data_IF_403523062046
#
_entry.id   IF_403523062046
#
_cell.length_a   1.000
_cell.length_b   1.000
_cell.length_c   1.000
_cell.angle_alpha   90.00
_cell.angle_beta   90.00
_cell.angle_gamma   90.00
#
_symmetry.space_group_name_H-M   'P 1'
#
loop_
_entity.id
_entity.type
_entity.pdbx_description
1 polymer ?
#
# COMPACT_ATOMS: atom_id res chain seq x y z
N UNK A 1 -15.47 2.55 -4.58
CA UNK A 1 -16.39 1.59 -3.12
C UNK A 1 -15.31 2.29 -1.88
N UNK A 2 -15.91 2.31 -0.88
CA UNK A 2 -14.86 2.64 0.29
C UNK A 2 -14.88 1.63 1.28
N UNK A 3 -13.65 1.67 1.85
CA UNK A 3 -13.36 0.18 2.47
C UNK A 3 -14.65 0.12 3.81
N UNK A 4 -15.46 0.63 3.71
CA UNK A 4 -16.52 0.77 4.92
C UNK A 4 -17.19 -0.39 4.21
N UNK A 5 -17.48 -0.38 2.93
CA UNK A 5 -18.69 -1.61 2.69
C UNK A 5 -17.79 -2.73 2.71
N UNK A 6 -16.38 -3.32 3.07
CA UNK A 6 -16.14 -4.30 3.59
C UNK A 6 -16.38 -4.96 4.94
N UNK A 7 -16.22 -3.85 5.50
CA UNK A 7 -16.36 -3.86 6.99
C UNK A 7 -17.81 -3.59 7.28
N UNK A 8 -18.86 -3.45 7.26
CA UNK A 8 -20.16 -3.33 7.50
C UNK A 8 -20.57 -4.59 8.41
N UNK A 9 -20.71 -4.41 9.61
CA UNK A 9 -21.37 -5.70 10.27
C UNK A 9 -20.39 -6.21 10.64
N UNK A 10 -19.18 -6.12 10.97
CA UNK A 10 -17.92 -6.77 11.77
C UNK A 10 -17.70 -6.09 13.39
N UNK A 11 -18.10 -6.62 14.45
CA UNK A 11 -17.80 -5.91 15.49
C UNK A 11 -16.07 -5.90 16.03
N UNK A 12 -15.41 -6.91 15.42
CA UNK A 12 -13.61 -6.61 15.83
C UNK A 12 -13.17 -6.33 14.41
N UNK A 13 -12.64 -5.61 13.89
CA UNK A 13 -11.91 -5.70 12.85
C UNK A 13 -10.21 -5.50 13.05
N UNK A 14 -9.51 -7.21 12.67
CA UNK A 14 -7.93 -6.82 13.42
C UNK A 14 -7.14 -6.16 12.49
N UNK A 15 -5.86 -5.97 12.58
CA UNK A 15 -4.94 -5.49 11.54
C UNK A 15 -5.10 -5.72 10.22
N UNK A 16 -4.81 -7.55 10.35
CA UNK A 16 -4.88 -8.53 9.35
C UNK A 16 -5.85 -8.15 8.24
N UNK A 17 -7.05 -8.21 8.69
CA UNK A 17 -8.25 -8.01 8.16
C UNK A 17 -8.78 -6.57 7.47
N UNK A 18 -7.98 -5.42 7.82
CA UNK A 18 -8.06 -3.81 7.75
C UNK A 18 -7.14 -3.72 6.45
N UNK A 19 -5.79 -4.57 6.50
CA UNK A 19 -4.37 -4.49 5.38
C UNK A 19 -5.25 -5.69 4.67
N UNK A 20 -5.71 -6.54 4.30
CA UNK A 20 -6.58 -6.94 3.70
C UNK A 20 -7.46 -6.60 3.01
N UNK A 21 -8.23 -5.72 3.51
CA UNK A 21 -9.00 -4.66 2.88
C UNK A 21 -8.62 -4.02 2.19
N UNK A 22 -7.78 -2.88 2.56
CA UNK A 22 -6.67 -2.22 1.69
C UNK A 22 -5.84 -2.78 0.56
N UNK A 23 -5.39 -4.01 0.46
CA UNK A 23 -4.84 -4.82 -0.47
C UNK A 23 -6.36 -5.28 -1.76
N UNK A 24 -7.82 -5.09 -1.17
CA UNK A 24 -8.65 -5.39 -2.02
C UNK A 24 -9.01 -4.20 -3.01
N UNK A 25 -8.96 -3.11 -1.97
CA UNK A 25 -9.52 -1.66 -2.74
C UNK A 25 -8.58 -1.61 -3.55
N UNK A 26 -6.99 -1.30 -3.22
CA UNK A 26 -5.83 -0.97 -3.99
C UNK A 26 -6.17 -1.61 -5.28
N UNK A 27 -5.84 -3.01 -5.40
CA UNK A 27 -6.32 -4.12 -6.57
C UNK A 27 -7.16 -3.84 -7.76
N UNK A 28 -9.01 -3.47 -7.17
CA UNK A 28 -10.18 -2.64 -7.57
C UNK A 28 -9.38 -1.22 -8.54
N UNK A 29 -9.19 -0.53 -7.95
CA UNK A 29 -8.85 0.77 -7.67
C UNK A 29 -7.59 0.68 -8.83
N UNK A 30 -6.39 0.37 -9.31
CA UNK A 30 -5.76 -0.20 -10.55
C UNK A 30 -6.58 -0.68 -11.18
N UNK A 31 -7.28 -1.55 -11.19
CA UNK A 31 -7.90 -2.55 -12.53
C UNK A 31 -9.00 -1.41 -13.00
N UNK A 32 -9.45 -1.04 -12.12
CA UNK A 32 -10.99 0.16 -12.90
C UNK A 32 -10.05 0.95 -13.55
N UNK A 33 -8.80 1.58 -13.13
CA UNK A 33 -8.20 2.87 -13.96
C UNK A 33 -7.95 1.84 -15.15
N UNK A 34 -6.98 0.56 -15.06
CA UNK A 34 -6.22 -0.01 -16.20
C UNK A 34 -6.96 -0.42 -17.56
N UNK A 35 -8.24 -0.48 -17.15
CA UNK A 35 -9.30 -1.38 -17.98
C UNK A 35 -10.03 -0.24 -18.41
N UNK A 36 -10.26 0.73 -17.74
CA UNK A 36 -11.14 2.30 -18.39
C UNK A 36 -10.60 3.28 -19.31
N UNK A 37 -10.39 3.85 -20.57
CA UNK A 37 -10.02 4.33 -21.56
C UNK A 37 -9.95 5.55 -20.50
N UNK A 38 -8.47 6.45 -20.78
CA UNK A 38 -8.71 7.71 -20.86
C UNK A 38 -8.52 7.79 -19.17
N UNK A 39 -8.30 6.76 -18.05
CA UNK A 39 -7.78 7.26 -16.74
C UNK A 39 -6.20 6.53 -16.49
N UNK A 40 -5.92 7.19 -15.58
CA UNK A 40 -4.33 7.02 -15.58
C UNK A 40 -4.25 7.13 -13.33
N UNK A 41 -3.60 6.40 -13.01
CA UNK A 41 -3.18 6.40 -11.52
C UNK A 41 -1.72 6.16 -11.65
N UNK A 42 -1.32 6.79 -10.46
CA UNK A 42 -0.27 6.60 -9.94
C UNK A 42 0.46 6.35 -8.56
N UNK A 43 1.54 5.91 -8.85
CA UNK A 43 2.01 5.22 -7.82
C UNK A 43 1.96 5.80 -6.23
N UNK A 44 2.06 7.03 -6.52
CA UNK A 44 1.93 8.18 -5.47
C UNK A 44 0.65 8.27 -4.61
N UNK A 45 -0.32 8.75 -6.04
CA UNK A 45 -2.41 8.47 -5.57
C UNK A 45 -2.30 7.39 -4.58
N UNK A 46 -1.66 6.07 -4.97
CA UNK A 46 -2.36 4.90 -4.02
C UNK A 46 -1.57 4.79 -2.91
N UNK A 47 -0.37 5.87 -2.63
CA UNK A 47 0.22 5.53 -1.10
C UNK A 47 -0.74 6.31 -0.26
N UNK A 48 -0.56 7.34 -1.11
CA UNK A 48 -1.83 8.63 -0.46
C UNK A 48 -3.09 7.55 0.40
N UNK A 49 -3.66 7.38 -0.74
CA UNK A 49 -5.26 6.55 -0.80
C UNK A 49 -4.74 5.60 0.72
N UNK A 50 -3.76 4.08 0.37
CA UNK A 50 -3.49 3.67 1.22
C UNK A 50 -3.72 4.39 2.58
N UNK A 51 -2.73 5.50 3.24
CA UNK A 51 -2.02 6.07 4.38
C UNK A 51 -3.35 6.74 5.05
N UNK A 52 -4.59 7.56 3.57
CA UNK A 52 -5.76 7.98 4.62
C UNK A 52 -6.50 6.78 4.71
N UNK A 53 -7.05 5.68 4.07
CA UNK A 53 -7.91 4.92 4.18
C UNK A 53 -7.49 3.90 6.05
N UNK A 54 -5.88 3.87 5.88
CA UNK A 54 -5.76 2.97 7.09
C UNK A 54 -5.38 4.22 8.51
N UNK A 55 -5.77 5.09 7.89
CA UNK A 55 -5.78 6.33 8.87
C UNK A 55 -7.42 6.49 9.72
N UNK A 56 -7.97 6.59 8.25
CA UNK A 56 -9.33 6.64 8.66
C UNK A 56 -9.90 5.64 9.56
N UNK A 57 -9.42 4.73 9.30
CA UNK A 57 -10.01 3.23 10.33
C UNK A 57 -9.60 3.11 11.61
N UNK A 58 -7.97 3.72 11.37
CA UNK A 58 -7.31 3.50 12.89
C UNK A 58 -8.40 4.96 14.15
N UNK A 59 -8.63 5.42 13.03
CA UNK A 59 -9.63 7.04 14.12
C UNK A 59 -11.39 6.10 14.34
N UNK A 60 -11.65 5.21 13.52
CA UNK A 60 -12.93 4.76 13.76
C UNK A 60 -12.83 3.41 14.23
N UNK A 61 -12.15 2.59 14.69
CA UNK A 61 -11.96 1.75 15.37
C UNK A 61 -11.46 1.50 16.59
N UNK A 62 -10.34 2.43 16.33
CA UNK A 62 -9.41 3.04 17.98
C UNK A 62 -7.91 2.29 18.17
N UNK A 63 -7.24 1.70 19.14
CA UNK A 63 -6.28 1.57 19.52
C UNK A 63 -5.79 -0.06 17.92
N UNK A 64 -5.89 0.52 17.43
CA UNK A 64 -5.51 -0.97 15.59
C UNK A 64 -3.99 -0.82 16.00
N UNK A 65 -3.47 -2.31 16.23
CA UNK A 65 -2.22 -2.91 16.05
C UNK A 65 -1.18 -2.15 15.11
N UNK A 66 -1.24 -1.35 14.37
CA UNK A 66 -0.72 -0.86 13.39
C UNK A 66 -0.46 0.83 13.46
N UNK A 67 0.66 1.18 12.89
CA UNK A 67 0.96 2.91 12.50
C UNK A 67 1.49 2.95 11.06
N UNK A 68 1.03 3.97 10.74
CA UNK A 68 1.52 4.49 9.21
C UNK A 68 1.97 5.77 8.98
N UNK A 69 3.23 6.07 8.34
CA UNK A 69 3.81 7.70 8.33
C UNK A 69 4.25 7.71 6.82
N UNK A 70 3.77 8.58 6.54
CA UNK A 70 4.30 9.18 4.83
C UNK A 70 6.04 9.87 4.80
N UNK A 71 6.66 9.40 4.28
CA UNK A 71 8.32 9.77 4.33
C UNK A 71 8.12 11.56 3.64
N UNK A 72 9.15 12.19 4.42
CA UNK A 72 8.57 13.77 4.24
C UNK A 72 10.06 13.93 3.86
N UNK A 73 10.87 12.78 3.62
CA UNK A 73 12.45 13.00 2.66
C UNK A 73 12.86 11.94 2.34
N UNK A 74 11.83 11.24 1.14
CA UNK A 74 12.24 10.00 0.46
C UNK A 74 13.57 10.25 -0.19
N UNK A 75 13.83 11.42 -0.68
CA UNK A 75 15.33 11.79 -1.29
C UNK A 75 16.69 11.00 -0.25
N UNK A 76 16.43 11.00 0.98
CA UNK A 76 17.53 10.89 2.04
C UNK A 76 17.34 9.67 2.67
N UNK A 77 15.89 9.29 2.80
CA UNK A 77 15.69 7.91 3.51
C UNK A 77 15.69 6.87 2.59
N UNK A 78 15.16 6.67 0.80
CA UNK A 78 15.15 5.59 0.10
C UNK A 78 13.93 5.23 0.42
N UNK A 79 12.81 5.50 1.44
CA UNK A 79 11.55 4.96 1.27
C UNK A 79 10.22 5.81 1.57
N UNK A 80 9.22 5.85 1.24
CA UNK A 80 7.59 6.15 0.70
C UNK A 80 6.97 6.54 2.48
N UNK A 81 7.37 5.27 2.96
CA UNK A 81 6.47 4.60 4.12
C UNK A 81 7.20 4.16 5.18
N UNK A 82 6.72 4.30 6.22
CA UNK A 82 7.37 3.60 7.72
C UNK A 82 5.65 3.27 8.12
N UNK A 83 5.82 1.48 8.24
CA UNK A 83 4.89 0.63 9.31
C UNK A 83 5.62 0.30 10.64
N UNK A 84 4.40 0.78 11.15
CA UNK A 84 4.48 0.10 12.90
C UNK A 84 3.56 -0.98 12.92
N UNK A 85 4.03 -2.53 12.91
CA UNK A 85 3.10 -3.05 13.41
C UNK A 85 3.66 -4.00 14.71
N UNK A 86 2.43 -3.89 15.81
CA UNK A 86 2.53 -4.74 16.77
C UNK A 86 2.34 -6.06 16.71
N UNK A 87 3.65 -6.66 17.45
CA UNK A 87 3.81 -8.31 17.17
C UNK A 87 2.89 -8.85 18.64
N UNK A 88 2.65 -10.00 18.62
CA UNK A 88 2.12 -11.21 19.81
C UNK A 88 2.54 -11.06 20.96
N UNK A 89 4.07 -10.38 20.95
CA UNK A 89 4.68 -10.19 22.16
C UNK A 89 5.05 -8.65 22.70
N UNK A 90 3.72 -7.94 21.85
CA UNK A 90 4.08 -6.68 22.71
C UNK A 90 5.21 -5.75 22.34
N UNK A 91 5.52 -6.03 21.13
CA UNK A 91 6.78 -5.72 20.56
C UNK A 91 6.39 -4.84 18.99
N UNK A 92 6.91 -3.76 18.81
CA UNK A 92 6.40 -3.44 17.64
C UNK A 92 8.04 -3.23 16.52
N UNK A 93 7.62 -3.70 15.68
CA UNK A 93 8.56 -3.76 14.31
C UNK A 93 8.45 -3.00 13.38
N UNK A 94 9.33 -1.93 12.96
CA UNK A 94 9.38 -0.46 11.81
C UNK A 94 9.72 -1.68 10.36
N UNK A 95 8.88 -1.24 9.50
CA UNK A 95 9.04 -1.93 8.13
C UNK A 95 9.24 -0.20 7.50
N UNK A 96 10.50 -0.33 6.71
CA UNK A 96 10.53 1.33 5.78
C UNK A 96 10.33 0.65 4.09
N UNK A 97 9.41 1.00 3.91
CA UNK A 97 8.94 0.80 2.92
C UNK A 97 8.39 1.82 1.86
N UNK A 98 9.61 0.94 0.44
CA UNK A 98 9.64 1.78 -0.94
C UNK A 98 8.47 1.64 -1.73
N UNK A 99 7.32 2.02 -1.97
CA UNK A 99 6.18 2.09 -2.89
C UNK A 99 6.81 1.14 -4.74
N UNK A 100 5.98 0.12 -5.01
CA UNK A 100 6.28 0.36 -6.42
C UNK A 100 5.00 -0.20 -7.02
N UNK A 101 4.33 0.66 -8.25
CA UNK A 101 3.26 0.43 -9.20
C UNK A 101 3.81 -0.75 -10.43
N UNK A 102 2.89 -1.67 -10.50
CA UNK A 102 3.27 -2.56 -11.89
C UNK A 102 2.74 -1.79 -12.88
N UNK A 103 3.23 -2.31 -13.99
CA UNK A 103 2.66 -1.39 -15.54
C UNK A 103 2.66 -1.98 -16.84
N UNK A 104 1.67 -2.53 -17.44
CA UNK A 104 1.18 -3.56 -18.12
C UNK A 104 1.81 -2.77 -19.33
N UNK A 105 2.69 -3.81 -20.48
CA UNK A 105 2.72 -3.35 -22.07
C UNK A 105 1.49 -3.15 -22.76
N UNK A 106 1.44 -1.84 -23.02
CA UNK A 106 0.02 -1.73 -23.79
C UNK A 106 0.48 -1.95 -25.20
N UNK A 107 1.22 -2.42 -25.64
CA UNK A 107 1.73 -2.85 -26.88
C UNK A 107 0.41 -3.21 -27.93
N UNK A 108 0.58 -2.47 -29.11
CA UNK A 108 -0.53 -2.36 -30.11
C UNK A 108 -1.78 -2.77 -29.63
N UNK A 109 -2.52 -1.49 -29.18
CA UNK A 109 -3.76 -1.52 -28.62
C UNK A 109 -4.76 -2.62 -29.80
N UNK A 110 -4.54 -2.67 -30.89
CA UNK A 110 -5.25 -3.73 -31.97
C UNK A 110 -4.95 -4.89 -31.51
N UNK A 111 -4.11 -5.64 -30.82
CA UNK A 111 -4.15 -6.59 -29.98
C UNK A 111 -4.98 -7.45 -28.60
N UNK A 112 -6.04 -6.09 -28.50
CA UNK A 112 -6.07 -6.21 -26.50
C UNK A 112 -4.82 -6.31 -25.57
N UNK A 113 -5.65 -5.17 -24.29
CA UNK A 113 -4.69 -5.42 -23.73
C UNK A 113 -3.96 -6.39 -22.90
N UNK A 114 -2.86 -7.07 -22.30
CA UNK A 114 -2.47 -7.90 -22.23
C UNK A 114 -2.01 -7.54 -20.49
N UNK A 115 -3.37 -8.08 -19.69
CA UNK A 115 -3.42 -7.55 -18.06
C UNK A 115 -3.10 -8.96 -17.19
N UNK A 116 -2.51 -9.84 -17.64
CA UNK A 116 -1.86 -10.98 -17.17
C UNK A 116 -0.65 -11.35 -16.66
N UNK A 117 0.43 -10.06 -16.77
CA UNK A 117 1.59 -9.33 -16.32
C UNK A 117 1.93 -8.55 -16.41
N UNK A 118 2.98 -8.39 -15.72
CA UNK A 118 3.27 -6.73 -15.98
C UNK A 118 4.90 -6.13 -15.43
N UNK A 119 5.10 -5.75 -15.76
CA UNK A 119 6.66 -5.00 -14.76
C UNK A 119 6.26 -3.93 -14.49
N UNK A 120 6.89 -4.01 -12.40
CA UNK A 120 7.71 -2.47 -11.89
C UNK A 120 9.09 -1.85 -12.13
N UNK A 121 8.65 -0.82 -13.26
CA UNK A 121 9.62 -0.01 -13.40
C UNK A 121 10.34 0.53 -12.37
N UNK A 122 11.95 0.84 -12.73
CA UNK A 122 12.39 2.06 -12.35
C UNK A 122 12.77 1.68 -10.66
N UNK A 123 13.25 0.34 -10.60
CA UNK A 123 14.17 -0.01 -9.39
C UNK A 123 15.56 0.68 -9.20
N UNK A 124 16.07 0.56 -10.36
CA UNK A 124 17.05 1.59 -10.45
C UNK A 124 17.40 2.78 -10.51
N UNK A 125 16.49 3.46 -9.21
CA UNK A 125 16.50 4.91 -9.25
C UNK A 125 17.44 5.55 -8.69
N UNK A 126 18.48 6.53 -9.36
CA UNK A 126 19.57 6.81 -8.45
C UNK A 126 19.51 7.95 -8.02
N UNK A 127 19.60 8.39 -6.94
CA UNK A 127 19.60 9.85 -6.15
C UNK A 127 20.88 10.44 -6.08
N UNK A 128 20.51 11.67 -6.04
CA UNK A 128 21.70 12.36 -6.25
C UNK A 128 22.61 12.76 -7.51
N UNK A 129 23.79 13.46 -7.88
CA UNK A 129 23.90 13.92 -8.84
C UNK A 129 25.65 13.30 -9.03
N UNK A 130 26.35 12.73 -9.64
CA UNK A 130 27.93 12.92 -9.79
C UNK A 130 28.31 11.82 -8.97
N UNK A 131 29.43 11.89 -8.38
CA UNK A 131 30.27 11.25 -7.22
C UNK A 131 28.85 10.29 -5.60
N UNK A 132 28.51 11.57 -5.69
CA UNK A 132 27.32 10.91 -4.12
C UNK A 132 26.14 10.61 -4.56
N UNK A 133 25.78 9.81 -6.25
CA UNK A 133 24.94 9.44 -6.25
C UNK A 133 24.87 8.06 -5.93
N UNK A 134 23.81 7.61 -5.15
CA UNK A 134 23.32 5.89 -4.95
C UNK A 134 22.07 5.69 -5.09
N UNK A 135 22.02 4.14 -5.08
CA UNK A 135 20.72 3.69 -5.62
C UNK A 135 19.73 3.71 -4.57
N UNK A 136 18.24 4.09 -4.78
CA UNK A 136 17.32 3.88 -4.08
C UNK A 136 17.37 2.66 -3.11
N UNK A 137 17.77 1.49 -3.59
CA UNK A 137 17.91 0.03 -2.57
C UNK A 137 18.55 0.28 -1.51
N UNK A 138 20.29 0.99 -2.39
CA UNK A 138 21.34 1.24 -1.11
C UNK A 138 21.09 2.36 0.54
N UNK A 139 20.24 3.30 -0.16
CA UNK A 139 19.89 4.38 0.58
C UNK A 139 18.95 3.81 1.67
N UNK A 140 17.32 3.04 0.92
CA UNK A 140 16.74 2.10 1.96
C UNK A 140 17.52 1.15 2.81
N UNK A 141 18.39 0.67 2.68
CA UNK A 141 18.67 -1.03 3.10
C UNK A 141 19.73 0.05 4.39
N UNK A 142 20.66 1.31 4.15
CA UNK A 142 21.28 2.06 4.71
C UNK A 142 20.47 2.71 6.05
N UNK A 143 19.40 3.33 5.57
CA UNK A 143 18.41 4.18 6.42
C UNK A 143 17.51 3.03 7.47
N UNK A 144 17.38 1.83 6.89
CA UNK A 144 17.38 0.64 7.84
C UNK A 144 17.70 -0.07 8.85
N UNK A 145 19.24 -0.38 7.77
CA UNK A 145 20.30 -0.75 9.11
C UNK A 145 20.83 0.15 10.30
N UNK A 146 20.72 1.68 9.67
CA UNK A 146 20.81 2.36 10.76
C UNK A 146 20.09 2.82 12.42
N UNK A 147 19.03 2.20 11.36
CA UNK A 147 17.77 2.62 12.93
C UNK A 147 17.00 0.57 13.58
N UNK A 148 17.97 -0.54 13.00
CA UNK A 148 17.44 -1.62 13.01
C UNK A 148 16.08 -2.04 11.91
N UNK A 149 15.32 -1.07 11.54
CA UNK A 149 14.25 -1.33 10.78
C UNK A 149 13.96 -2.21 9.83
N UNK A 150 13.33 -3.48 9.28
CA UNK A 150 12.87 -3.99 7.94
C UNK A 150 12.51 -3.23 6.57
N UNK A 151 13.90 -2.92 5.95
CA UNK A 151 13.83 -2.47 4.60
C UNK A 151 12.88 -3.73 3.59
N UNK A 152 11.86 -2.79 2.97
CA UNK A 152 10.63 -4.07 1.83
C UNK A 152 10.90 -2.74 0.79
N UNK A 153 10.35 -3.28 0.06
CA UNK A 153 9.04 -2.58 -1.03
C UNK A 153 8.04 -3.00 -1.22
N UNK A 154 7.06 -2.13 -1.06
CA UNK A 154 5.41 -2.21 -1.18
C UNK A 154 5.08 -2.25 -2.66
N UNK A 155 4.54 -2.97 -3.21
CA UNK A 155 4.09 -3.73 -4.79
C UNK A 155 2.88 -3.60 -4.89
N UNK A 156 2.42 -2.47 -5.65
CA UNK A 156 0.64 -2.21 -5.83
C UNK A 156 0.81 -3.13 -7.14
N UNK A 157 -0.61 -3.92 -7.08
CA UNK A 157 -0.63 -5.07 -8.07
C UNK A 157 -1.67 -4.83 -8.83
N UNK A 158 -1.93 -5.50 -9.95
CA UNK A 158 -3.13 -5.83 -10.98
C UNK A 158 -2.83 -6.69 -11.80
N UNK A 159 -3.72 -7.84 -11.97
CA UNK A 159 -3.14 -8.87 -13.10
C UNK A 159 -4.74 -9.29 -12.89
N UNK A 160 -5.19 -9.40 -14.07
CA UNK A 160 -7.00 -9.40 -14.66
C UNK A 160 -7.34 -10.59 -14.39
N UNK A 161 -6.51 -11.77 -14.80
CA UNK A 161 -7.02 -13.01 -14.40
C UNK A 161 -6.44 -13.60 -13.11
N UNK A 162 -5.82 -13.05 -12.28
CA UNK A 162 -5.50 -13.24 -11.02
C UNK A 162 -5.95 -12.31 -10.07
N UNK A 163 -7.55 -12.31 -9.71
CA UNK A 163 -8.25 -11.80 -8.99
C UNK A 163 -7.76 -12.58 -7.88
N UNK A 164 -7.33 -11.71 -6.57
CA UNK A 164 -7.52 -12.30 -5.39
C UNK A 164 -8.92 -12.67 -4.68
N UNK A 165 -9.13 -13.62 -4.87
CA UNK A 165 -9.87 -14.53 -4.74
C UNK A 165 -9.86 -15.07 -2.96
N UNK A 166 -8.87 -14.75 -2.41
CA UNK A 166 -8.74 -14.92 -1.12
C UNK A 166 -7.41 -14.40 -0.35
N UNK A 167 -6.11 -14.35 -1.13
CA UNK A 167 -5.00 -13.99 -1.23
C UNK A 167 -4.70 -12.61 -1.08
N UNK A 168 -5.41 -11.73 -0.96
CA UNK A 168 -4.78 -10.50 -0.50
C UNK A 168 -4.10 -9.25 -1.68
N UNK A 169 -3.79 -9.73 -2.84
CA UNK A 169 -2.98 -9.63 -3.82
C UNK A 169 -2.58 -7.80 -4.64
N UNK A 170 -3.56 -7.11 -4.07
CA UNK A 170 -3.80 -6.12 -4.56
C UNK A 170 -2.50 -4.94 -3.83
N UNK A 171 -1.55 -5.64 -3.08
CA UNK A 171 -0.53 -4.90 -2.34
C UNK A 171 0.17 -6.57 -1.86
N UNK A 172 1.52 -6.00 -2.26
CA UNK A 172 2.21 -7.18 -1.56
C UNK A 172 3.79 -6.47 -1.30
N UNK A 173 4.54 -7.33 -0.36
CA UNK A 173 5.61 -7.18 0.28
C UNK A 173 6.89 -7.94 -0.02
N UNK A 174 7.99 -7.25 0.12
CA UNK A 174 9.21 -8.35 -0.28
C UNK A 174 10.44 -7.67 0.36
N UNK A 175 11.56 -8.33 0.61
CA UNK A 175 12.75 -7.48 2.01
C UNK A 175 13.89 -7.55 0.66
N UNK A 176 13.76 -5.92 1.16
CA UNK A 176 14.92 -5.01 0.04
C UNK A 176 16.28 -5.83 -0.53
N UNK A 177 16.67 -6.45 0.79
CA UNK A 177 17.84 -7.12 0.41
C UNK A 177 17.52 -8.57 -0.08
N UNK A 178 16.45 -8.95 -0.54
CA UNK A 178 15.88 -10.42 -1.04
C UNK A 178 15.95 -9.82 -2.64
N UNK A 179 15.55 -8.23 -3.17
CA UNK A 179 15.23 -8.12 -4.51
C UNK A 179 16.49 -7.92 -4.62
N UNK A 180 17.74 -7.30 -4.13
CA UNK A 180 19.02 -7.32 -4.67
C UNK A 180 19.70 -8.63 -5.16
N UNK A 181 19.70 -9.40 -4.73
CA UNK A 181 20.61 -10.28 -4.40
C UNK A 181 20.14 -11.52 -5.24
N UNK A 182 18.33 -11.17 -5.91
CA UNK A 182 17.28 -12.30 -6.71
C UNK A 182 17.30 -11.32 -8.24
N UNK A 183 17.63 -10.07 -8.05
CA UNK A 183 17.17 -9.49 -9.66
C UNK A 183 18.23 -8.28 -9.79
N UNK A 184 19.36 -8.69 -9.34
CA UNK A 184 20.36 -7.78 -10.05
C UNK A 184 20.65 -7.37 -11.22
N UNK A 185 20.85 -5.95 -11.47
CA UNK A 185 21.43 -5.72 -12.61
C UNK A 185 22.75 -6.11 -13.29
N UNK A 186 22.86 -6.17 -14.58
CA UNK A 186 24.17 -6.54 -15.31
C UNK A 186 25.69 -6.57 -14.73
N UNK A 187 25.88 -5.26 -13.83
CA UNK A 187 26.49 -5.00 -12.94
C UNK A 187 27.15 -5.58 -11.40
N UNK A 188 25.04 -6.11 -11.27
CA UNK A 188 25.85 -6.97 -9.68
C UNK A 188 25.54 -6.35 -8.45
N UNK A 189 25.49 -4.86 -9.20
CA UNK A 189 25.46 -3.34 -7.85
C UNK A 189 24.08 -3.25 -7.19
N UNK A 190 23.08 -3.29 -8.25
CA UNK A 190 21.97 -2.53 -8.27
C UNK A 190 21.06 -3.36 -8.70
N UNK A 191 19.55 -3.10 -8.30
CA UNK A 191 18.56 -3.80 -8.99
C UNK A 191 18.64 -4.05 -10.59
N UNK A 192 17.94 -4.55 -11.24
CA UNK A 192 17.79 -4.82 -12.75
C UNK A 192 16.17 -3.19 -12.77
N UNK A 193 16.26 -2.74 -13.62
CA UNK A 193 15.05 -2.08 -13.97
C UNK A 193 14.07 -2.26 -14.53
N UNK A 194 13.47 -3.65 -14.44
CA UNK A 194 12.81 -4.59 -15.02
C UNK A 194 12.18 -5.68 -14.29
N UNK A 195 11.63 -5.92 -13.05
CA UNK A 195 11.04 -6.81 -12.46
C UNK A 195 9.78 -6.91 -12.88
N UNK A 196 9.19 -8.47 -13.65
CA UNK A 196 8.07 -8.99 -13.98
C UNK A 196 7.52 -10.09 -12.37
N UNK A 197 6.22 -9.06 -12.50
CA UNK A 197 4.93 -9.29 -11.85
C UNK A 197 5.08 -11.33 -11.65
N UNK A 198 4.72 -12.01 -12.33
CA UNK A 198 5.05 -13.55 -12.59
C UNK A 198 6.82 -14.20 -11.86
N UNK A 199 7.58 -13.34 -11.85
CA UNK A 199 9.47 -13.34 -11.51
C UNK A 199 8.89 -13.44 -9.86
N UNK A 200 8.26 -12.31 -9.41
CA UNK A 200 7.99 -11.87 -8.17
C UNK A 200 7.25 -13.25 -6.92
N UNK A 201 6.00 -12.59 -7.64
CA UNK A 201 5.03 -13.45 -7.33
C UNK A 201 4.87 -15.30 -8.05
N UNK A 202 4.53 -15.75 -6.79
CA UNK A 202 4.33 -15.95 -5.12
C UNK A 202 5.71 -16.97 -4.85
N UNK A 203 6.79 -16.89 -5.26
CA UNK A 203 7.79 -16.57 -4.70
C UNK A 203 8.76 -16.41 -3.69
N UNK A 204 8.74 -14.62 -3.92
CA UNK A 204 9.46 -13.83 -3.10
C UNK A 204 8.92 -12.78 -2.50
N UNK A 205 7.38 -12.53 -2.92
CA UNK A 205 6.80 -11.42 -2.65
C UNK A 205 5.32 -12.17 -2.21
N UNK A 206 4.80 -11.67 -0.61
CA UNK A 206 4.19 -12.07 0.47
C UNK A 206 2.85 -10.93 0.27
N UNK A 207 1.71 -11.21 0.42
CA UNK A 207 0.57 -9.98 1.09
C UNK A 207 0.92 -9.18 2.14
N UNK A 208 0.53 -7.58 2.06
CA UNK A 208 0.91 -6.77 3.06
C UNK A 208 0.34 -7.16 3.94
N UNK A 209 -1.23 -7.84 4.08
CA UNK A 209 -1.47 -8.47 5.29
C UNK A 209 -0.75 -9.38 6.20
N UNK A 210 0.08 -10.27 5.43
CA UNK A 210 1.35 -11.06 6.17
C UNK A 210 1.94 -10.69 7.52
N UNK A 211 2.33 -9.29 7.23
CA UNK A 211 2.72 -8.64 7.71
C UNK A 211 2.30 -8.64 9.21
N UNK A 212 0.57 -8.47 9.28
CA UNK A 212 0.00 -8.44 10.42
C UNK A 212 -0.68 -9.89 10.95
N UNK A 213 -0.84 -10.93 10.13
CA UNK A 213 -1.51 -12.08 10.03
C UNK A 213 -0.69 -13.00 10.96
N UNK A 214 0.56 -12.42 9.73
CA UNK A 214 1.22 -13.81 10.28
C UNK A 214 2.78 -13.64 10.94
N UNK A 215 3.43 -12.67 10.52
CA UNK A 215 4.66 -12.03 11.07
C UNK A 215 4.47 -11.38 12.64
N UNK A 216 3.60 -11.01 13.13
CA UNK A 216 3.45 -10.74 14.23
C UNK A 216 3.43 -11.70 15.17
N UNK A 217 3.62 -12.67 14.86
CA UNK A 217 3.79 -13.71 15.61
C UNK A 217 5.00 -14.40 15.29
N UNK A 218 5.77 -14.51 14.88
CA UNK A 218 6.99 -15.10 14.31
C UNK A 218 8.23 -14.31 15.28
N UNK A 219 9.24 -15.62 15.48
CA UNK A 219 10.68 -14.57 16.11
C UNK A 219 11.32 -13.98 15.43
N UNK A 220 11.97 -13.25 15.69
CA UNK A 220 13.04 -12.56 15.08
C UNK A 220 14.18 -13.13 13.81
N UNK A 221 14.47 -14.45 13.87
CA UNK A 221 15.16 -15.30 13.39
C UNK A 221 14.28 -15.36 12.08
N UNK A 222 13.20 -15.60 11.79
CA UNK A 222 11.96 -16.51 10.99
C UNK A 222 11.43 -14.39 10.24
N UNK A 223 11.75 -13.42 11.16
CA UNK A 223 11.13 -12.31 10.31
C UNK A 223 12.39 -12.14 9.36
N UNK A 224 13.98 -12.12 9.90
CA UNK A 224 15.10 -11.71 9.36
C UNK A 224 15.00 -12.83 7.80
N UNK A 225 15.08 -13.94 8.27
CA UNK A 225 15.00 -15.10 6.92
C UNK A 225 14.16 -14.50 5.53
N UNK A 226 12.48 -14.36 6.06
CA UNK A 226 11.46 -14.39 5.37
C UNK A 226 12.01 -12.82 4.74
N UNK A 227 12.54 -12.04 5.73
CA UNK A 227 12.82 -10.42 5.08
C UNK A 227 14.53 -10.55 3.95
N UNK A 228 14.92 -11.84 3.84
CA UNK A 228 16.43 -11.55 3.58
C UNK A 228 17.29 -11.16 4.02
N UNK A 229 17.37 -10.83 5.52
CA UNK A 229 18.19 -10.04 6.25
C UNK A 229 18.90 -11.00 6.84
N UNK A 230 20.66 -10.72 7.07
CA UNK A 230 21.64 -11.90 7.90
C UNK A 230 21.05 -12.46 9.43
N UNK A 231 21.40 -13.03 9.72
CA UNK A 231 20.95 -13.44 10.91
C UNK A 231 21.54 -12.36 12.15
N UNK A 232 22.65 -11.59 11.95
CA UNK A 232 22.97 -10.80 13.09
C UNK A 232 22.33 -9.46 12.62
N UNK A 233 21.46 -9.08 12.05
CA UNK A 233 20.63 -7.57 11.53
C UNK A 233 20.31 -7.35 12.82
N UNK A 234 20.69 -6.52 13.57
CA UNK A 234 20.31 -5.78 15.01
C UNK A 234 18.91 -5.46 14.85
N UNK A 235 18.14 -6.13 14.79
CA UNK A 235 16.23 -5.02 14.70
C UNK A 235 16.35 -4.43 16.20
N UNK A 236 15.63 -3.37 15.78
CA UNK A 236 15.20 -2.56 16.84
C UNK A 236 13.72 -2.53 17.38
N UNK A 237 13.49 -3.05 18.66
CA UNK A 237 11.98 -3.32 18.81
C UNK A 237 11.71 -2.41 19.90
N UNK A 238 10.62 -1.59 19.37
CA UNK A 238 9.77 -0.25 20.24
C UNK A 238 8.87 -1.07 21.18
N UNK A 239 9.24 -0.20 22.34
CA UNK A 239 7.50 -0.45 23.04
C UNK A 239 6.17 -0.18 22.53
N UNK A 240 4.65 -0.78 23.01
CA UNK A 240 3.53 -0.42 22.35
C UNK A 240 3.42 0.69 22.98
N UNK A 241 3.72 1.81 23.33
CA UNK A 241 3.88 3.07 23.08
C UNK A 241 4.07 3.39 21.94
N UNK A 242 5.40 3.44 21.75
CA UNK A 242 6.03 3.84 19.97
C UNK A 242 4.74 3.85 19.07
N UNK A 243 3.50 2.92 18.87
CA UNK A 243 1.98 3.10 18.13
C UNK A 243 1.70 4.06 18.13
N UNK A 244 1.86 5.58 19.50
CA UNK A 244 0.98 6.42 19.76
C UNK A 244 1.88 7.93 19.55
N UNK A 245 3.44 7.42 19.48
CA UNK A 245 4.60 8.90 19.28
C UNK A 245 4.85 8.74 18.12
N UNK A 246 3.68 9.66 17.54
CA UNK A 246 3.82 10.67 16.40
C UNK A 246 4.92 11.75 16.22
N UNK A 247 5.79 11.50 16.20
CA UNK A 247 7.30 12.70 15.92
C UNK A 247 7.16 12.63 15.01
N UNK A 248 6.70 12.57 13.88
CA UNK A 248 7.26 13.20 12.66
C UNK A 248 5.95 13.58 11.80
N UNK A 249 4.58 13.96 12.74
CA UNK A 249 3.60 14.20 12.05
C UNK A 249 3.68 16.04 12.44
N UNK A 250 3.58 16.36 10.88
CA UNK A 250 3.26 18.18 11.40
C UNK A 250 2.27 18.22 12.33
N UNK A 251 2.62 18.72 13.32
CA UNK A 251 1.84 19.11 14.58
C UNK A 251 0.74 19.62 13.65
N UNK A 252 -0.63 18.71 13.39
CA UNK A 252 -1.32 19.69 13.31
C UNK A 252 -2.32 20.14 14.24
N UNK A 253 -1.34 21.04 14.91
CA UNK A 253 -1.13 22.06 16.06
C UNK A 253 -1.08 23.16 15.79
N UNK A 254 -1.34 24.06 14.46
CA UNK A 254 -1.79 25.24 14.32
C UNK A 254 -3.33 25.30 14.32
N UNK A 255 -3.90 25.24 15.65
CA UNK A 255 -5.18 24.98 15.68
C UNK A 255 -5.75 26.58 15.27
N UNK A 256 -4.87 27.12 14.73
CA UNK A 256 -5.21 28.55 14.64
C UNK A 256 -5.32 28.44 12.87
N UNK A 257 -4.56 27.53 11.88
CA UNK A 257 -4.82 27.53 10.54
C UNK A 257 -5.51 25.99 9.99
N UNK A 258 -6.27 25.62 10.67
CA UNK A 258 -7.36 24.25 10.45
C UNK A 258 -8.58 24.96 10.24
N UNK A 259 -8.52 25.25 9.07
CA UNK A 259 -10.45 26.13 8.48
C UNK A 259 -9.95 27.59 8.60
N UNK A 260 -9.23 28.19 8.01
CA UNK A 260 -10.49 29.60 8.07
C UNK A 260 -11.35 29.33 6.58
N UNK A 261 -12.87 28.63 6.91
CA UNK A 261 -13.65 27.96 6.32
C UNK A 261 -13.47 28.65 4.95
N UNK A 262 -13.65 27.86 3.64
CA UNK A 262 -14.49 28.10 2.45
C UNK A 262 -15.34 28.46 2.93
N UNK A 263 -16.24 29.62 3.61
CA UNK A 263 -17.42 30.25 3.37
C UNK A 263 -17.88 29.86 2.33
N UNK A 264 -19.21 29.29 2.47
CA UNK A 264 -19.70 28.83 1.02
C UNK A 264 -20.10 30.87 0.45
N UNK A 265 -19.93 31.35 -0.70
CA UNK A 265 -20.32 32.33 -0.83
C UNK A 265 -21.45 31.88 -0.85
N UNK A 266 -22.32 33.05 -0.49
CA UNK A 266 -23.94 33.32 -0.27
C UNK A 266 -24.22 33.24 -1.95
N UNK A 267 -24.96 32.05 -2.33
CA UNK A 267 -25.23 31.75 -3.51
C UNK A 267 -26.37 33.36 -4.01
N UNK A 268 -25.66 34.58 -4.28
CA UNK A 268 -26.54 35.84 -4.58
C UNK A 268 -27.77 35.42 -5.32
N UNK A 269 -29.00 35.35 -4.61
CA UNK A 269 -30.40 34.61 -5.29
C UNK A 269 -30.36 36.03 -6.25
N UNK A 270 -30.12 36.71 -7.03
CA UNK A 270 -30.73 37.01 -8.50
C UNK A 270 -31.21 36.38 -9.13
N UNK A 271 -32.49 35.91 -8.61
CA UNK A 271 -33.64 35.58 -9.10
C UNK A 271 -34.72 36.34 -9.81
N UNK A 272 -34.52 36.56 -10.85
CA UNK A 272 -35.27 37.45 -11.49
C UNK A 272 -35.68 36.20 -12.95
N UNK A 273 -37.13 36.07 -12.53
CA UNK A 273 -37.72 35.48 -13.75
C UNK A 273 -37.48 34.47 -14.78
N UNK A 274 -37.53 33.51 -14.63
CA UNK A 274 -38.81 32.92 -15.67
C UNK A 274 -39.33 31.80 -15.64
N UNK A 275 -40.43 31.14 -15.38
CA UNK A 275 -41.27 30.44 -16.28
C UNK A 275 -40.71 29.15 -16.07
N UNK A 276 -41.78 28.09 -15.09
CA UNK A 276 -42.55 27.05 -15.12
C UNK A 276 -41.78 26.25 -16.57
N UNK A 277 -41.59 25.03 -16.36
CA UNK A 277 -41.97 24.07 -17.14
C UNK A 277 -42.00 22.63 -16.31
N UNK A 278 -43.33 22.11 -15.90
CA UNK A 278 -43.57 20.73 -15.48
C UNK A 278 -42.73 19.41 -16.71
N UNK A 279 -41.83 18.69 -16.01
CA UNK A 279 -41.79 17.24 -17.05
C UNK A 279 -41.35 16.55 -15.69
N UNK A 280 -42.22 15.60 -14.99
CA UNK A 280 -42.19 14.42 -14.56
C UNK A 280 -41.15 13.13 -15.36
N UNK A 281 -39.74 13.36 -14.77
CA UNK A 281 -39.26 12.35 -15.58
C UNK A 281 -39.00 10.91 -14.06
N UNK A 282 -39.82 9.61 -14.01
CA UNK A 282 -39.43 8.56 -13.71
C UNK A 282 -37.94 7.93 -13.96
N UNK A 283 -37.47 7.84 -12.77
CA UNK A 283 -36.14 7.40 -12.22
C UNK A 283 -36.63 5.63 -11.93
N UNK A 284 -35.96 4.91 -13.36
CA UNK A 284 -35.75 2.98 -13.22
C UNK A 284 -35.41 2.95 -11.88
N UNK A 285 -35.66 2.16 -10.71
CA UNK A 285 -34.82 2.10 -9.47
C UNK A 285 -34.52 0.19 -9.94
N UNK A 286 -33.56 0.26 -10.68
CA UNK A 286 -32.48 -1.07 -10.70
C UNK A 286 -31.79 -1.71 -9.89
N UNK A 287 -32.07 -2.33 -9.14
CA UNK A 287 -31.41 -2.82 -7.75
C UNK A 287 -30.38 -3.82 -8.48
N UNK A 288 -29.08 -3.30 -7.89
CA UNK A 288 -27.86 -4.34 -8.06
C UNK A 288 -27.31 -4.29 -6.46
N UNK A 289 -28.02 -5.86 -6.46
CA UNK A 289 -27.67 -6.46 -5.57
C UNK A 289 -26.51 -7.90 -5.31
N UNK A 290 -25.04 -7.55 -5.01
CA UNK A 290 -24.38 -8.78 -5.81
C UNK A 290 -24.53 -9.64 -3.98
N UNK A 291 -24.86 -10.39 -4.20
CA UNK A 291 -25.03 -11.49 -3.05
C UNK A 291 -23.78 -12.40 -3.30
N UNK A 292 -22.91 -12.11 -2.43
CA UNK A 292 -21.31 -13.03 -2.41
C UNK A 292 -21.43 -14.16 -1.18
N UNK A 293 -21.72 -15.04 -1.29
CA UNK A 293 -21.56 -16.42 -0.10
C UNK A 293 -19.72 -16.63 -0.04
N UNK A 294 -19.08 -16.60 0.62
CA UNK A 294 -17.90 -16.79 1.22
C UNK A 294 -18.22 -18.49 1.88
N UNK A 295 -17.58 -19.24 1.21
CA UNK A 295 -16.81 -20.73 1.90
C UNK A 295 -15.21 -20.73 1.89
N UNK A 296 -14.92 -20.02 3.18
CA UNK A 296 -13.66 -20.52 3.47
C UNK A 296 -13.20 -21.84 3.61
N UNK A 297 -12.62 -22.69 2.80
CA UNK A 297 -11.51 -23.91 2.81
C UNK A 297 -10.28 -23.39 3.17
N UNK A 298 -9.96 -24.13 4.87
CA UNK A 298 -8.74 -23.63 5.68
C UNK A 298 -8.09 -25.14 5.90
N UNK A 299 -8.20 -26.33 4.97
CA UNK A 299 -6.81 -26.90 4.90
C UNK A 299 -6.01 -26.83 4.18
N UNK A 300 -4.85 -27.71 4.32
CA UNK A 300 -3.35 -27.43 4.02
C UNK A 300 -2.70 -26.24 3.40
N UNK A 301 -1.67 -25.09 3.97
CA UNK A 301 -0.46 -25.26 4.28
C UNK A 301 0.35 -25.99 5.10
N UNK A 302 1.50 -26.64 4.69
CA UNK A 302 2.45 -27.23 5.46
C UNK A 302 3.49 -26.40 5.42
N UNK A 303 4.20 -25.20 5.77
CA UNK A 303 5.69 -24.86 5.42
C UNK A 303 6.82 -26.31 5.35
#
# INVERSE_FOLDING_TARGET
>A
MSNEHYLRGREVVGPCELLRAVEQDTWARIGFTRETPGLRIMETTITQNIVYELRLLKHRFGHIGYTLFESRNEKANGHDLLLRILSSKNEVYTYALQAKIIYHNLGDVKKGTHLDDGTYPQFKHMVGKGPEADSQVNILLDYAKKRGYIPMYLMYNYVRKKRPKSKGLGCTVVGAQKMKDRFPDTSGKDLSDKVRYSQLHFKHAFPLSDLACIFSGLDDELILEASGLPPDYALTKAPRSALRIDEEWLKMEDENRVMEFIQPRPLSTNRQGSNELNDTVAIPSSGFNPRFHLELDLRNRHY
#
